data_IF_484837452205
#
_entry.id   IF_484837452205
#
_cell.length_a   1.000
_cell.length_b   1.000
_cell.length_c   1.000
_cell.angle_alpha   90.00
_cell.angle_beta   90.00
_cell.angle_gamma   90.00
#
_symmetry.space_group_name_H-M   'P 1'
#
loop_
_entity.id
_entity.type
_entity.pdbx_description
1 polymer ?
#
# COMPACT_ATOMS: atom_id res chain seq x y z
N UNK A 1 24.54 7.82 -0.03
CA UNK A 1 23.43 8.09 -1.18
C UNK A 1 22.18 8.33 -0.50
N UNK A 2 21.29 8.64 -0.90
CA UNK A 2 19.82 9.02 -0.97
C UNK A 2 19.31 7.24 -1.36
N UNK A 3 18.35 6.64 -0.83
CA UNK A 3 17.75 5.45 -1.15
C UNK A 3 16.73 5.44 -2.18
N UNK A 4 16.92 6.26 -3.14
CA UNK A 4 15.83 6.60 -4.42
C UNK A 4 15.96 5.68 -5.46
N UNK A 5 14.80 5.27 -6.21
CA UNK A 5 14.39 4.64 -7.14
C UNK A 5 15.19 5.51 -8.47
N UNK A 6 15.54 4.86 -9.01
CA UNK A 6 16.15 5.32 -10.64
C UNK A 6 15.12 5.18 -11.36
N UNK A 7 14.72 6.15 -12.34
CA UNK A 7 13.74 6.32 -13.63
C UNK A 7 13.31 4.94 -13.96
N UNK A 8 13.93 4.18 -14.53
CA UNK A 8 13.73 2.62 -14.74
C UNK A 8 13.18 1.26 -13.53
N UNK A 9 12.75 2.21 -12.26
CA UNK A 9 12.50 1.45 -11.25
C UNK A 9 13.27 0.74 -10.67
N UNK A 10 14.34 0.63 -11.12
CA UNK A 10 15.71 0.23 -10.71
C UNK A 10 16.59 0.91 -9.50
N UNK A 11 16.95 0.61 -8.42
CA UNK A 11 17.69 0.96 -7.10
C UNK A 11 19.00 2.05 -6.92
N UNK A 12 19.11 2.95 -6.86
CA UNK A 12 20.17 3.58 -6.48
C UNK A 12 21.44 2.87 -6.18
N UNK A 13 22.70 2.88 -6.33
CA UNK A 13 23.60 2.12 -6.18
C UNK A 13 23.77 1.51 -4.37
N UNK A 14 23.67 3.07 -3.75
CA UNK A 14 23.62 2.96 -2.57
C UNK A 14 22.35 2.05 -1.52
N UNK A 15 21.09 1.92 -2.28
CA UNK A 15 20.51 0.90 -1.93
C UNK A 15 21.06 -0.75 -2.19
N UNK A 16 21.70 -0.78 -3.59
CA UNK A 16 21.99 -2.04 -4.02
C UNK A 16 23.36 -2.75 -2.86
N UNK A 17 24.22 -1.18 -2.88
CA UNK A 17 25.44 -1.86 -1.67
C UNK A 17 24.89 -2.47 -0.75
N UNK A 18 23.61 -1.46 0.29
CA UNK A 18 22.71 -2.03 1.50
C UNK A 18 22.53 -3.45 1.38
N UNK A 19 21.93 -3.93 0.22
CA UNK A 19 21.26 -4.87 0.08
C UNK A 19 22.55 -6.21 -0.08
N UNK A 20 23.24 -5.63 -0.71
CA UNK A 20 24.64 -6.90 -0.61
C UNK A 20 24.98 -6.89 0.55
N UNK A 21 25.22 -6.44 1.16
CA UNK A 21 26.10 -6.00 2.98
C UNK A 21 25.06 -7.10 3.42
N UNK A 22 23.74 -6.62 3.76
CA UNK A 22 23.13 -7.33 4.70
C UNK A 22 22.45 -8.83 4.18
N UNK A 23 22.58 -9.13 3.31
CA UNK A 23 22.36 -10.26 2.40
C UNK A 23 23.22 -11.31 2.25
N UNK A 24 24.51 -10.48 2.22
CA UNK A 24 25.83 -11.52 2.32
C UNK A 24 26.39 -11.94 3.90
N UNK A 25 25.58 -11.83 4.85
CA UNK A 25 25.52 -12.27 6.14
C UNK A 25 24.81 -13.47 6.41
N UNK A 26 23.54 -13.40 5.84
CA UNK A 26 22.79 -14.46 5.71
C UNK A 26 23.60 -15.85 4.48
N UNK A 27 23.89 -15.18 3.40
CA UNK A 27 24.00 -16.52 2.00
C UNK A 27 25.42 -16.65 1.74
N UNK A 28 26.13 -15.80 2.04
CA UNK A 28 27.88 -15.30 1.89
C UNK A 28 27.75 -14.80 0.58
N UNK A 29 29.52 -15.13 0.43
CA UNK A 29 29.85 -14.04 -1.11
C UNK A 29 28.98 -14.35 -2.37
N UNK A 30 28.04 -15.39 -2.30
CA UNK A 30 27.63 -15.56 -3.52
C UNK A 30 26.39 -14.36 -3.99
N UNK A 31 25.73 -13.70 -3.00
CA UNK A 31 24.70 -12.49 -3.18
C UNK A 31 25.60 -11.57 -4.28
N UNK A 32 27.04 -11.03 -4.33
CA UNK A 32 27.74 -9.94 -4.82
C UNK A 32 27.83 -10.41 -6.47
N UNK A 33 27.68 -12.09 -6.36
CA UNK A 33 27.90 -12.46 -7.96
C UNK A 33 26.94 -12.78 -8.76
N UNK A 34 25.69 -13.40 -7.85
CA UNK A 34 24.62 -13.71 -8.64
C UNK A 34 23.47 -12.24 -8.67
N UNK A 35 23.87 -11.68 -7.68
CA UNK A 35 22.42 -10.50 -7.85
C UNK A 35 22.36 -9.47 -8.80
N UNK A 36 21.60 -10.02 -9.74
CA UNK A 36 21.26 -9.25 -11.04
C UNK A 36 21.27 -7.91 -10.99
N UNK A 37 19.76 -7.61 -10.34
CA UNK A 37 19.26 -5.69 -9.95
C UNK A 37 18.93 -6.11 -8.27
N UNK A 38 18.75 -4.67 -8.33
CA UNK A 38 17.63 -4.62 -6.73
C UNK A 38 16.85 -3.51 -7.03
N UNK A 39 15.66 -3.65 -7.39
CA UNK A 39 14.33 -3.15 -7.40
C UNK A 39 13.82 -2.69 -6.06
N UNK A 40 13.27 -1.51 -5.84
CA UNK A 40 12.40 -1.34 -4.57
C UNK A 40 11.29 0.11 -4.93
N UNK A 41 10.15 0.11 -3.75
CA UNK A 41 9.21 1.11 -4.03
C UNK A 41 8.95 1.32 -2.48
N UNK A 42 9.29 2.66 -2.45
CA UNK A 42 8.73 3.29 -1.11
C UNK A 42 7.42 3.84 -1.29
N UNK A 43 6.85 2.97 -0.72
CA UNK A 43 4.87 3.21 -0.66
C UNK A 43 4.47 4.47 0.10
N UNK A 44 5.42 4.28 1.05
CA UNK A 44 4.82 6.29 1.74
C UNK A 44 5.09 7.23 0.68
N UNK A 45 5.93 7.17 0.02
CA UNK A 45 6.16 8.18 -0.72
C UNK A 45 5.47 8.55 -1.83
N UNK A 46 4.80 7.66 -2.63
CA UNK A 46 3.99 7.50 -3.60
C UNK A 46 2.59 8.13 -3.34
N UNK A 47 2.25 9.18 -3.81
CA UNK A 47 1.07 10.30 -3.50
C UNK A 47 -0.48 9.41 -4.18
N UNK A 48 -0.20 8.75 -4.64
CA UNK A 48 -1.71 7.76 -5.12
C UNK A 48 -1.51 6.80 -4.04
N UNK A 49 -0.84 6.22 -3.16
CA UNK A 49 -1.15 5.26 -2.43
C UNK A 49 -1.18 5.44 -0.90
N UNK A 50 -0.62 6.76 -0.67
CA UNK A 50 -0.19 7.24 0.71
C UNK A 50 -0.35 8.72 0.27
N UNK A 51 -1.70 9.29 1.02
CA UNK A 51 -1.83 10.44 1.31
C UNK A 51 -0.50 11.19 2.37
N UNK A 52 -0.22 12.21 2.33
CA UNK A 52 0.68 13.08 3.25
C UNK A 52 -0.26 12.89 4.11
N UNK A 53 0.08 12.65 5.49
CA UNK A 53 -0.37 12.81 6.64
C UNK A 53 -1.49 13.69 6.66
N UNK A 54 -2.36 14.23 6.90
CA UNK A 54 -3.25 15.57 7.46
C UNK A 54 -3.05 16.18 8.47
N UNK A 55 -3.09 17.61 8.08
CA UNK A 55 -2.23 18.10 9.20
C UNK A 55 -3.04 17.68 11.21
N UNK A 56 -3.79 17.02 10.83
CA UNK A 56 -4.89 16.74 12.04
C UNK A 56 -4.59 15.14 12.40
N UNK A 57 -3.67 14.59 12.09
CA UNK A 57 -3.37 12.89 12.27
C UNK A 57 -1.77 13.44 13.72
N UNK A 58 -2.82 13.24 14.75
CA UNK A 58 -1.87 13.30 16.04
C UNK A 58 -1.36 12.24 15.59
N UNK A 59 0.29 12.38 15.79
CA UNK A 59 1.43 11.08 15.64
C UNK A 59 0.83 9.79 16.42
N UNK A 60 -0.17 9.63 17.39
CA UNK A 60 -1.03 8.46 17.77
C UNK A 60 -2.12 8.28 17.47
N UNK A 61 -2.77 8.68 16.24
CA UNK A 61 -3.94 7.86 15.30
C UNK A 61 -3.58 7.41 14.57
N UNK A 62 -3.43 5.97 14.91
CA UNK A 62 -2.91 5.41 13.45
C UNK A 62 -4.52 4.96 12.19
N UNK A 63 -4.31 5.89 11.31
CA UNK A 63 -5.68 5.82 10.64
C UNK A 63 -6.21 4.08 10.23
N UNK A 64 -5.29 3.27 10.02
CA UNK A 64 -5.71 2.02 10.04
C UNK A 64 -6.54 1.57 11.26
N UNK A 65 -6.73 1.71 12.62
CA UNK A 65 -7.59 1.37 13.01
C UNK A 65 -8.99 1.78 13.05
N UNK A 66 -8.76 2.24 11.82
CA UNK A 66 -10.36 2.57 11.87
C UNK A 66 -10.81 2.17 10.48
N UNK A 67 -9.76 0.71 10.17
CA UNK A 67 -10.58 -0.16 8.53
C UNK A 67 -11.09 -0.91 9.36
N UNK A 68 -12.25 -1.48 8.15
CA UNK A 68 -13.36 -2.64 8.45
C UNK A 68 -14.52 -1.82 9.54
N UNK A 69 -14.44 -0.38 9.68
CA UNK A 69 -15.75 0.06 10.46
C UNK A 69 -16.86 0.06 9.42
N UNK A 70 -18.21 0.46 10.43
CA UNK A 70 -19.19 0.43 9.63
C UNK A 70 -19.46 1.64 9.00
N UNK A 71 -19.13 3.15 8.86
CA UNK A 71 -19.21 4.10 8.58
C UNK A 71 -17.98 4.11 7.17
N UNK A 72 -17.40 3.45 7.30
CA UNK A 72 -16.79 3.55 5.72
C UNK A 72 -16.76 2.27 4.87
N UNK A 73 -17.87 1.78 5.10
CA UNK A 73 -19.10 0.74 4.05
C UNK A 73 -20.40 1.29 3.89
N UNK A 74 -21.02 2.33 4.64
CA UNK A 74 -22.15 3.09 4.34
C UNK A 74 -22.44 3.92 3.56
N UNK A 75 -23.40 3.75 2.50
CA UNK A 75 -23.45 4.44 1.47
C UNK A 75 -24.23 6.07 2.34
N UNK A 76 -23.30 7.15 1.27
CA UNK A 76 -23.93 8.43 1.57
C UNK A 76 -25.27 8.48 0.55
N UNK A 77 -26.07 9.69 1.72
CA UNK A 77 -27.66 9.80 1.20
C UNK A 77 -27.61 10.33 -0.63
N UNK A 78 -26.55 10.93 -0.65
CA UNK A 78 -26.21 11.64 -2.16
C UNK A 78 -25.82 10.35 -3.31
N UNK A 79 -26.10 9.19 -2.99
CA UNK A 79 -25.52 8.44 -4.38
C UNK A 79 -23.79 7.87 -4.06
N UNK A 80 -22.76 8.28 -3.16
CA UNK A 80 -21.79 7.51 -2.73
C UNK A 80 -21.81 6.44 -1.53
N UNK A 81 -21.25 5.65 -2.75
CA UNK A 81 -20.79 3.98 -2.24
C UNK A 81 -19.26 4.38 -1.95
N UNK A 82 -18.86 3.12 -1.30
CA UNK A 82 -17.23 3.36 -0.77
C UNK A 82 -16.95 1.71 -1.07
N UNK A 83 -15.83 1.74 -1.83
CA UNK A 83 -14.79 0.05 -1.95
C UNK A 83 -13.35 0.50 -1.39
N UNK A 84 -12.68 -0.56 -1.70
CA UNK A 84 -11.53 -0.60 -1.07
C UNK A 84 -11.07 -1.69 0.41
N UNK A 85 -9.91 -2.10 0.60
CA UNK A 85 -9.67 -2.96 1.39
C UNK A 85 -9.82 -2.69 2.41
N UNK A 86 -9.84 -1.59 3.29
CA UNK A 86 -10.24 -0.98 4.28
C UNK A 86 -11.86 -0.61 4.58
N UNK A 87 -12.37 -1.14 3.94
CA UNK A 87 -14.09 -1.16 4.06
C UNK A 87 -14.24 -2.82 4.45
N UNK A 88 -12.98 -3.95 4.17
CA UNK A 88 -13.15 -5.02 4.60
C UNK A 88 -12.67 -5.59 6.37
N UNK A 89 -13.25 -6.24 6.30
CA UNK A 89 -12.78 -7.24 7.69
C UNK A 89 -10.93 -7.89 7.48
N UNK A 90 -10.72 -7.86 6.07
CA UNK A 90 -9.22 -8.50 5.33
C UNK A 90 -8.86 -7.60 4.74
N UNK A 91 -9.01 -5.83 5.49
CA UNK A 91 -8.18 -5.12 5.11
C UNK A 91 -6.47 -5.43 5.00
N UNK A 92 -6.27 -4.35 4.23
CA UNK A 92 -4.81 -4.96 3.59
C UNK A 92 -4.49 -6.04 2.65
N UNK A 93 -5.55 -6.49 2.29
CA UNK A 93 -5.15 -7.64 1.45
C UNK A 93 -6.07 -7.33 0.16
N UNK A 94 -5.35 -8.26 -0.75
CA UNK A 94 -6.43 -8.01 -2.66
C UNK A 94 -7.93 -8.54 -1.92
N UNK A 95 -7.97 -9.64 -1.59
CA UNK A 95 -9.10 -10.40 -1.20
C UNK A 95 -10.10 -9.51 -0.55
N UNK A 96 -9.50 -8.52 0.20
CA UNK A 96 -10.28 -7.43 0.76
C UNK A 96 -10.51 -6.21 -0.24
N UNK A 97 -10.13 -6.02 -1.22
CA UNK A 97 -10.03 -5.08 -2.40
C UNK A 97 -11.43 -5.40 -3.02
N UNK A 98 -11.10 -7.05 -3.28
CA UNK A 98 -11.96 -7.73 -4.79
C UNK A 98 -13.40 -8.03 -3.71
N UNK A 99 -13.74 -8.42 -2.46
CA UNK A 99 -14.91 -8.32 -2.08
C UNK A 99 -15.81 -7.09 -1.94
N UNK A 100 -14.86 -5.80 -1.23
CA UNK A 100 -15.90 -4.36 -0.85
C UNK A 100 -16.17 -4.08 -2.49
N UNK A 101 -15.07 -4.41 -3.54
CA UNK A 101 -15.34 -3.91 -5.07
C UNK A 101 -16.93 -4.42 -5.35
N UNK A 102 -16.82 -5.94 -5.27
CA UNK A 102 -18.11 -6.47 -5.58
C UNK A 102 -19.01 -6.21 -4.68
N UNK A 103 -19.12 -6.02 -3.65
CA UNK A 103 -20.21 -5.17 -3.08
C UNK A 103 -20.48 -3.85 -2.98
N UNK A 104 -19.71 -2.71 -2.94
CA UNK A 104 -19.70 -1.55 -3.66
C UNK A 104 -21.13 -1.51 -5.10
N UNK A 105 -20.44 -2.47 -5.90
CA UNK A 105 -20.91 -2.54 -7.31
C UNK A 105 -22.91 -3.33 -7.03
N UNK A 106 -22.90 -4.29 -6.05
CA UNK A 106 -24.32 -4.22 -5.75
C UNK A 106 -24.66 -2.79 -5.21
N UNK A 107 -24.61 -2.92 -4.84
CA UNK A 107 -24.62 -1.67 -3.85
C UNK A 107 -25.47 -0.83 -4.11
N UNK A 108 -24.81 0.09 -5.64
CA UNK A 108 -24.86 0.52 -7.17
C UNK A 108 -25.99 -0.03 -7.84
N UNK A 109 -26.09 -1.04 -8.06
CA UNK A 109 -27.57 -1.68 -8.67
C UNK A 109 -28.55 -2.02 -8.21
N UNK A 110 -28.96 -1.68 -6.83
CA UNK A 110 -29.77 -2.12 -6.09
C UNK A 110 -30.43 -0.54 -5.97
N UNK A 111 -29.69 0.50 -6.00
CA UNK A 111 -29.57 1.72 -5.79
C UNK A 111 -31.04 2.37 -7.07
N UNK A 112 -30.11 2.17 -8.04
CA UNK A 112 -30.35 2.28 -9.53
C UNK A 112 -31.87 1.91 -9.72
N UNK A 113 -32.62 0.79 -9.23
CA UNK A 113 -33.41 0.08 -9.30
C UNK A 113 -34.90 0.69 -9.08
#
# INVERSE_FOLDING_TARGET
GTYQSLPDGSSGQALRSRVVRELTALFGDRVEVELVSVHHKAWILDGLTYGPASASDSPQANPRMAYGHPLLRAPLPWGVHFAGTETEAQSGHVEGAIAAGERAAQEVAKALK
#
